data_IF_529361566955
#
_entry.id   IF_529361566955
#
_cell.length_a   1.000
_cell.length_b   1.000
_cell.length_c   1.000
_cell.angle_alpha   90.00
_cell.angle_beta   90.00
_cell.angle_gamma   90.00
#
_symmetry.space_group_name_H-M   'P 1'
#
loop_
_entity.id
_entity.type
_entity.pdbx_description
1 polymer ?
#
# COMPACT_ATOMS: atom_id res chain seq x y z
N UNK A 1 -6.56 1.78 23.90
CA UNK A 1 -6.00 2.58 25.24
C UNK A 1 -7.04 3.45 26.31
N UNK A 2 -8.15 3.57 25.48
CA UNK A 2 -9.04 4.59 26.30
C UNK A 2 -10.18 3.91 27.23
N UNK A 3 -10.34 2.20 27.12
CA UNK A 3 -10.94 1.75 27.67
C UNK A 3 -9.87 0.84 28.75
N UNK A 4 -10.49 1.22 30.09
CA UNK A 4 -9.68 0.61 31.32
C UNK A 4 -10.55 -0.95 31.52
N UNK A 5 -11.24 -1.09 31.32
CA UNK A 5 -12.13 -2.42 31.11
C UNK A 5 -11.65 -3.56 30.44
N UNK A 6 -11.27 -4.65 30.58
CA UNK A 6 -11.30 -6.09 29.14
C UNK A 6 -12.35 -5.69 28.16
N UNK A 7 -11.84 -5.60 27.37
CA UNK A 7 -13.13 -5.89 25.70
C UNK A 7 -12.96 -7.42 25.86
N UNK A 8 -14.01 -7.78 25.73
CA UNK A 8 -14.49 -9.17 24.59
C UNK A 8 -14.51 -9.12 23.19
N UNK A 9 -13.61 -9.61 22.76
CA UNK A 9 -13.13 -10.50 21.04
C UNK A 9 -13.73 -11.41 20.72
N UNK A 10 -15.00 -11.14 19.74
CA UNK A 10 -15.14 -13.19 19.24
C UNK A 10 -13.72 -13.69 18.51
N UNK A 11 -13.37 -14.71 19.15
CA UNK A 11 -12.61 -15.62 18.47
C UNK A 11 -11.50 -15.42 17.70
N UNK A 12 -10.92 -13.99 16.98
CA UNK A 12 -9.64 -13.72 16.28
C UNK A 12 -9.32 -12.11 16.82
N UNK A 13 -8.03 -12.48 17.43
CA UNK A 13 -7.42 -11.23 17.03
C UNK A 13 -6.08 -10.81 15.73
N UNK A 14 -6.64 -10.22 15.12
CA UNK A 14 -6.53 -9.56 13.94
C UNK A 14 -4.84 -9.56 13.95
N UNK A 15 -4.02 -10.11 13.01
CA UNK A 15 -2.27 -10.35 13.20
C UNK A 15 -1.76 -8.96 13.79
N UNK A 16 -2.09 -7.46 13.55
CA UNK A 16 -1.53 -6.86 14.30
C UNK A 16 -1.91 -7.09 15.85
N UNK A 17 -3.14 -6.99 16.56
CA UNK A 17 -2.57 -7.41 18.12
C UNK A 17 -1.83 -8.97 18.47
N UNK A 18 -1.22 -9.85 17.72
CA UNK A 18 -0.31 -10.45 17.88
C UNK A 18 1.18 -9.82 18.62
N UNK A 19 1.44 -8.76 17.25
CA UNK A 19 2.43 -8.04 17.55
C UNK A 19 2.53 -7.44 19.30
N UNK A 20 1.61 -6.74 19.34
CA UNK A 20 1.12 -5.54 20.58
C UNK A 20 1.41 -6.79 22.03
N UNK A 21 0.67 -8.22 21.92
CA UNK A 21 1.23 -8.90 22.62
C UNK A 21 2.42 -9.48 22.96
N UNK A 22 3.27 -9.87 21.93
CA UNK A 22 4.48 -10.14 22.27
C UNK A 22 5.15 -8.83 23.01
N UNK A 23 4.97 -8.19 22.50
CA UNK A 23 5.71 -6.25 22.74
C UNK A 23 5.28 -6.21 24.58
N UNK A 24 4.02 -7.00 24.67
CA UNK A 24 3.45 -6.71 26.25
C UNK A 24 2.65 -5.55 26.35
N UNK A 25 1.84 -4.82 24.73
CA UNK A 25 0.90 -3.91 24.89
C UNK A 25 -0.28 -4.57 25.64
N UNK A 26 -0.48 -6.07 24.97
CA UNK A 26 -1.53 -6.20 25.56
C UNK A 26 -1.72 -7.45 26.09
N UNK A 27 -2.88 -8.16 26.89
CA UNK A 27 -2.55 -9.12 27.35
C UNK A 27 -3.87 -10.05 27.17
N UNK A 28 -4.02 -11.46 26.38
CA UNK A 28 -5.06 -12.02 25.87
C UNK A 28 -5.35 -12.93 26.55
N UNK A 29 -6.45 -13.39 27.07
CA UNK A 29 -6.83 -14.82 28.25
C UNK A 29 -8.32 -15.23 27.24
N UNK A 30 -7.56 -16.48 26.45
CA UNK A 30 -8.25 -16.97 26.14
C UNK A 30 -9.35 -18.26 26.54
N UNK A 31 -8.66 -18.38 27.82
CA UNK A 31 -9.42 -19.66 29.01
C UNK A 31 -11.14 -19.34 28.96
N UNK A 32 -11.35 -18.71 28.43
CA UNK A 32 -13.59 -18.58 28.05
C UNK A 32 -13.67 -18.79 26.66
N UNK A 33 -15.10 -18.86 26.24
CA UNK A 33 -15.37 -18.61 24.90
C UNK A 33 -15.19 -17.26 23.82
N UNK A 34 -15.09 -16.47 24.48
CA UNK A 34 -14.62 -15.73 24.09
C UNK A 34 -12.74 -14.99 24.36
N UNK A 35 -12.68 -14.30 23.84
CA UNK A 35 -10.90 -13.64 24.06
C UNK A 35 -11.56 -12.61 24.59
N UNK A 36 -10.63 -12.25 25.70
CA UNK A 36 -10.41 -11.22 26.62
C UNK A 36 -9.00 -10.39 26.36
N UNK A 37 -9.11 -9.47 25.31
CA UNK A 37 -8.31 -8.25 25.51
C UNK A 37 -8.03 -7.22 27.15
N UNK A 38 -7.29 -7.12 27.19
CA UNK A 38 -6.62 -6.34 28.37
C UNK A 38 -5.03 -5.20 28.59
N UNK A 39 -5.51 -3.63 28.37
CA UNK A 39 -3.88 -3.02 27.62
C UNK A 39 -3.67 -3.12 29.83
N UNK A 40 -2.26 -3.44 29.66
CA UNK A 40 -1.91 -3.45 31.41
C UNK A 40 -1.77 -1.71 31.74
N UNK A 41 -1.89 -1.96 33.04
CA UNK A 41 -2.47 -0.29 33.55
C UNK A 41 -0.96 0.64 33.57
N UNK A 42 -0.25 0.08 33.51
CA UNK A 42 0.97 0.73 33.07
C UNK A 42 1.10 1.23 31.58
N UNK A 43 0.72 0.28 30.63
CA UNK A 43 0.63 1.26 29.13
C UNK A 43 -0.38 2.28 28.97
N UNK A 44 -1.93 1.75 29.73
CA UNK A 44 -2.83 3.21 29.52
C UNK A 44 -2.43 4.76 30.54
N UNK A 45 -1.67 3.96 31.44
CA UNK A 45 -0.88 5.53 32.22
C UNK A 45 0.25 6.63 31.40
N UNK A 46 1.09 5.24 30.54
CA UNK A 46 1.79 6.05 29.38
C UNK A 46 1.37 6.78 28.32
N UNK A 47 0.12 5.69 28.27
CA UNK A 47 -0.27 6.50 27.17
C UNK A 47 -1.45 7.85 27.17
N UNK A 48 -1.68 7.79 28.38
CA UNK A 48 -2.58 9.16 29.23
C UNK A 48 -1.44 10.12 28.95
N UNK A 49 -0.46 9.94 29.52
CA UNK A 49 0.72 10.98 29.66
C UNK A 49 1.22 11.65 27.84
N UNK A 50 1.50 10.39 27.43
CA UNK A 50 2.12 11.04 26.09
C UNK A 50 0.73 11.46 25.19
N UNK A 51 -0.94 11.31 25.15
CA UNK A 51 -1.40 11.96 24.76
C UNK A 51 -1.54 14.04 25.19
N UNK A 52 -1.66 14.16 26.20
CA UNK A 52 -1.07 15.25 26.98
C UNK A 52 0.20 15.67 26.68
N UNK A 53 1.03 15.56 26.26
CA UNK A 53 2.27 15.79 25.39
C UNK A 53 2.05 15.90 23.85
N UNK A 54 1.10 15.97 23.39
CA UNK A 54 0.68 16.24 22.07
C UNK A 54 0.89 15.07 21.36
N UNK A 55 0.48 13.65 21.82
CA UNK A 55 1.22 12.59 21.14
C UNK A 55 -0.22 12.13 19.86
N UNK A 56 -1.16 12.56 20.30
CA UNK A 56 -2.16 12.62 19.20
C UNK A 56 -2.17 13.34 17.99
N UNK A 57 -1.86 14.79 17.58
CA UNK A 57 -1.32 15.88 16.85
C UNK A 57 -0.14 15.44 16.05
N UNK A 58 0.69 14.49 16.70
CA UNK A 58 2.32 14.30 16.21
C UNK A 58 1.66 13.02 15.30
N UNK A 59 1.24 12.14 16.04
CA UNK A 59 0.39 10.82 15.53
C UNK A 59 0.12 11.28 13.89
N UNK A 60 -1.00 12.24 14.31
CA UNK A 60 -1.73 12.68 12.84
C UNK A 60 -0.73 13.26 11.76
N UNK A 61 0.25 13.82 12.14
CA UNK A 61 0.94 14.42 11.37
C UNK A 61 1.84 13.59 10.36
N UNK A 62 2.62 12.07 11.04
CA UNK A 62 3.33 11.25 10.83
C UNK A 62 2.41 10.15 10.02
N UNK A 63 1.27 10.31 10.91
CA UNK A 63 0.47 9.71 9.47
C UNK A 63 -0.16 9.99 8.16
N UNK A 64 -0.14 10.88 8.01
CA UNK A 64 -0.38 11.78 7.07
C UNK A 64 0.98 11.96 5.90
N UNK A 65 2.30 12.20 6.81
CA UNK A 65 3.56 11.81 5.84
C UNK A 65 3.46 10.23 5.51
N UNK A 66 3.42 9.26 6.20
CA UNK A 66 2.95 7.76 6.16
C UNK A 66 2.25 7.92 4.33
N UNK A 67 1.27 8.29 4.52
CA UNK A 67 0.09 8.25 3.71
C UNK A 67 1.01 8.61 2.28
N UNK A 68 1.44 9.68 2.19
CA UNK A 68 2.43 10.42 1.33
C UNK A 68 3.29 9.51 0.77
N UNK A 69 4.26 9.03 1.39
CA UNK A 69 5.42 8.13 1.21
C UNK A 69 4.60 6.82 0.59
N UNK A 70 3.61 6.31 0.82
CA UNK A 70 3.09 5.18 0.71
C UNK A 70 1.99 5.49 -1.02
N UNK A 71 1.79 6.84 -1.05
CA UNK A 71 0.97 7.12 -2.33
C UNK A 71 2.19 7.02 -3.35
N UNK A 72 3.16 7.69 -2.76
CA UNK A 72 4.24 8.21 -4.02
C UNK A 72 4.51 7.21 -4.46
N UNK A 73 5.16 6.07 -3.28
CA UNK A 73 6.31 4.85 -3.48
C UNK A 73 4.84 3.66 -4.89
N UNK A 74 3.73 3.95 -4.14
CA UNK A 74 2.82 3.23 -5.37
C UNK A 74 2.28 3.48 -6.53
N UNK A 75 2.62 4.58 -6.61
CA UNK A 75 2.34 5.68 -8.10
C UNK A 75 3.72 5.37 -9.05
N UNK A 76 5.31 5.75 -8.53
CA UNK A 76 6.16 6.09 -8.74
C UNK A 76 7.47 4.82 -9.01
N UNK A 77 6.63 3.92 -7.90
CA UNK A 77 7.89 3.05 -7.07
C UNK A 77 8.88 3.35 -6.26
N UNK A 78 9.50 3.95 -6.44
CA UNK A 78 10.71 5.51 -5.89
C UNK A 78 10.90 6.35 -5.94
N UNK A 79 10.81 7.04 -4.93
CA UNK A 79 10.89 8.65 -4.70
C UNK A 79 12.17 8.95 -3.51
N UNK A 80 12.56 10.29 -4.46
CA UNK A 80 13.77 11.20 -3.56
C UNK A 80 13.13 11.95 -2.59
N UNK A 81 14.02 11.73 -1.36
CA UNK A 81 13.40 12.82 -0.22
C UNK A 81 12.89 14.03 -0.12
N UNK A 82 14.16 14.80 -0.88
CA UNK A 82 13.96 16.18 -1.20
C UNK A 82 12.55 16.17 -2.43
N UNK A 83 11.93 15.27 -3.26
CA UNK A 83 10.87 15.43 -3.99
C UNK A 83 9.68 14.90 -3.00
N UNK A 84 9.86 14.56 -1.87
CA UNK A 84 8.82 14.03 -1.67
C UNK A 84 8.43 15.07 -0.57
N UNK A 85 9.52 15.46 0.18
CA UNK A 85 9.03 17.10 0.74
C UNK A 85 8.51 18.36 0.12
N UNK A 86 9.06 18.30 -1.18
CA UNK A 86 8.62 19.12 -2.08
C UNK A 86 6.77 19.09 -2.75
N UNK A 87 6.63 17.99 -2.85
CA UNK A 87 4.96 17.30 -3.03
C UNK A 87 4.08 17.26 -2.45
N UNK A 88 4.71 17.13 -0.70
CA UNK A 88 4.02 17.36 0.72
C UNK A 88 3.74 18.79 0.38
N UNK A 89 4.71 19.89 0.29
CA UNK A 89 4.86 21.01 0.72
C UNK A 89 4.20 21.83 -0.63
N UNK A 90 3.64 21.39 -1.23
CA UNK A 90 3.27 22.22 -2.37
C UNK A 90 1.61 22.04 -1.80
N UNK A 91 1.27 20.93 -1.42
CA UNK A 91 -0.46 20.27 -1.26
C UNK A 91 -0.41 20.94 -0.09
N UNK A 92 -0.09 21.39 0.88
CA UNK A 92 -0.14 21.20 2.56
C UNK A 92 0.30 22.29 3.30
N UNK A 93 -0.84 23.41 3.96
CA UNK A 93 -0.42 24.42 4.56
C UNK A 93 0.65 24.28 5.60
N UNK A 94 1.05 23.33 6.10
CA UNK A 94 2.27 22.98 7.27
C UNK A 94 3.15 22.30 6.42
N UNK A 95 4.34 23.23 6.45
CA UNK A 95 5.30 22.10 5.49
C UNK A 95 6.20 21.19 6.77
N UNK A 96 6.92 20.24 5.77
CA UNK A 96 7.57 19.00 6.41
C UNK A 96 9.03 19.76 5.85
N UNK A 97 10.08 18.75 6.52
CA UNK A 97 11.79 18.41 5.87
C UNK A 97 12.00 17.70 6.06
N UNK A 98 13.45 17.04 5.34
CA UNK A 98 13.84 15.88 5.50
C UNK A 98 14.23 15.11 6.96
N UNK A 99 14.22 16.71 7.78
CA UNK A 99 14.65 16.02 9.21
C UNK A 99 13.43 15.34 9.86
N UNK A 100 12.19 15.77 9.44
CA UNK A 100 10.75 15.44 10.09
C UNK A 100 11.09 14.44 9.49
N UNK A 101 10.71 14.23 8.09
CA UNK A 101 10.23 12.91 7.44
C UNK A 101 10.61 12.29 7.96
N UNK A 102 12.11 11.62 7.64
CA UNK A 102 12.92 10.54 8.19
C UNK A 102 12.45 9.40 9.24
N UNK A 103 12.35 9.92 10.50
CA UNK A 103 11.84 9.49 11.66
C UNK A 103 10.54 9.70 11.58
N UNK A 104 9.71 9.96 10.86
CA UNK A 104 7.85 9.78 11.14
C UNK A 104 7.88 8.31 10.14
N UNK A 105 8.40 8.12 9.10
CA UNK A 105 8.60 7.25 7.95
C UNK A 105 9.28 5.49 8.92
N UNK A 106 10.27 6.19 9.72
CA UNK A 106 11.11 4.96 9.93
C UNK A 106 10.41 4.23 10.90
N UNK A 107 9.32 4.66 11.97
CA UNK A 107 8.27 4.00 12.88
C UNK A 107 7.60 3.11 11.67
N UNK A 108 7.21 3.24 10.58
CA UNK A 108 6.03 2.71 10.00
C UNK A 108 7.25 1.52 9.54
N UNK A 109 8.45 2.09 8.58
CA UNK A 109 9.13 0.91 8.22
C UNK A 109 9.46 -0.06 9.52
N UNK A 110 9.82 0.17 10.02
CA UNK A 110 10.00 -0.83 11.33
C UNK A 110 8.52 -2.11 11.99
N UNK A 111 7.44 -1.88 11.30
CA UNK A 111 6.42 -2.39 11.75
C UNK A 111 5.90 -3.08 10.27
N UNK A 112 6.79 -2.73 9.24
CA UNK A 112 6.30 -3.60 7.95
C UNK A 112 5.90 -2.54 7.07
N UNK A 113 5.83 -1.42 6.62
CA UNK A 113 5.67 -0.96 5.42
C UNK A 113 5.98 -1.11 4.21
N UNK A 114 5.22 -1.08 3.72
CA UNK A 114 5.27 -1.77 1.97
C UNK A 114 6.55 -0.90 1.25
N UNK A 115 6.76 -0.14 1.84
CA UNK A 115 7.97 0.87 1.43
C UNK A 115 9.73 0.61 2.41
N UNK A 116 10.77 0.77 2.11
CA UNK A 116 11.84 0.73 2.85
C UNK A 116 12.36 2.23 2.40
N UNK A 117 13.70 2.44 3.18
CA UNK A 117 14.84 3.19 2.12
C UNK A 117 15.77 2.56 1.87
N UNK A 118 16.29 3.34 0.71
CA UNK A 118 17.34 2.98 -0.13
C UNK A 118 18.24 3.77 -0.68
N UNK A 119 19.36 4.42 0.01
CA UNK A 119 20.44 5.66 -0.32
C UNK A 119 19.65 6.65 -0.01
N UNK A 120 19.35 7.91 -0.85
CA UNK A 120 18.43 8.77 -0.48
C UNK A 120 17.39 8.61 -0.99
N UNK A 121 16.62 7.56 -1.73
CA UNK A 121 15.53 7.02 -1.90
C UNK A 121 14.32 6.44 -1.01
N UNK A 122 13.17 6.39 -1.14
CA UNK A 122 12.10 6.10 -0.35
C UNK A 122 11.59 4.62 -1.77
N UNK A 123 11.44 3.59 -1.73
CA UNK A 123 11.29 2.63 -2.66
C UNK A 123 10.30 1.91 -2.34
N UNK A 124 9.60 1.17 -3.00
CA UNK A 124 8.59 0.07 -3.14
C UNK A 124 9.24 -1.14 -2.33
N UNK A 125 8.77 -2.01 -1.74
CA UNK A 125 9.92 -2.93 -0.57
C UNK A 125 10.09 -4.27 -1.89
N UNK A 126 9.45 -4.52 -2.94
CA UNK A 126 9.15 -5.62 -3.83
C UNK A 126 10.83 -5.34 -4.13
N UNK A 127 11.48 -4.11 -4.35
CA UNK A 127 12.85 -3.79 -4.94
C UNK A 127 13.88 -4.55 -4.10
N UNK A 128 13.29 -4.98 -2.83
CA UNK A 128 14.59 -5.95 -1.65
C UNK A 128 14.72 -7.54 -2.00
N UNK A 129 13.82 -7.76 -2.86
CA UNK A 129 14.21 -8.98 -3.85
C UNK A 129 15.26 -9.95 -4.76
N UNK A 130 15.17 -8.09 -5.14
CA UNK A 130 16.21 -7.95 -6.18
C UNK A 130 17.68 -7.36 -5.88
N UNK A 131 17.77 -7.00 -4.73
CA UNK A 131 18.95 -6.26 -4.04
C UNK A 131 19.06 -4.88 -4.63
N UNK A 132 17.85 -4.15 -4.92
CA UNK A 132 17.80 -3.08 -5.42
C UNK A 132 18.21 -2.54 -7.03
N UNK A 133 18.69 -3.48 -7.28
CA UNK A 133 18.97 -3.20 -8.50
C UNK A 133 18.50 -2.82 -9.65
N UNK A 134 17.05 -2.56 -9.32
CA UNK A 134 16.35 -2.22 -10.71
C UNK A 134 15.57 -0.71 -10.19
N UNK A 135 15.80 -0.45 -9.39
CA UNK A 135 15.82 0.96 -8.82
C UNK A 135 16.81 2.46 -9.20
N UNK A 136 18.03 1.92 -9.72
CA UNK A 136 18.88 1.99 -9.96
C UNK A 136 18.33 2.82 -11.83
N UNK A 137 17.51 1.32 -12.26
CA UNK A 137 17.01 1.41 -13.48
C UNK A 137 16.20 2.02 -14.05
N UNK A 138 14.97 2.09 -13.04
CA UNK A 138 14.12 2.98 -12.90
C UNK A 138 14.17 4.15 -12.72
N UNK A 139 15.09 5.04 -11.56
CA UNK A 139 15.75 6.23 -11.76
C UNK A 139 16.64 6.77 -12.83
N UNK A 140 16.94 6.14 -13.77
CA UNK A 140 17.55 6.50 -15.15
C UNK A 140 16.69 6.48 -16.06
N UNK A 141 15.93 5.92 -16.37
CA UNK A 141 13.98 5.54 -16.82
C UNK A 141 13.38 7.30 -16.82
N UNK A 142 13.14 7.79 -15.34
CA UNK A 142 12.67 8.90 -15.19
C UNK A 142 13.30 9.89 -15.36
N UNK A 143 14.83 9.93 -15.54
CA UNK A 143 15.67 10.99 -15.26
C UNK A 143 15.19 11.63 -16.02
N UNK A 144 15.12 13.39 -16.58
CA UNK A 144 14.41 14.41 -17.14
C UNK A 144 13.02 14.92 -17.26
N UNK A 145 12.43 13.53 -17.19
CA UNK A 145 11.01 13.68 -17.26
C UNK A 145 10.01 14.14 -16.28
N UNK A 146 9.19 15.20 -16.50
CA UNK A 146 8.24 15.87 -15.36
C UNK A 146 7.78 14.90 -14.72
N UNK A 147 7.47 14.64 -13.64
CA UNK A 147 6.86 14.22 -12.69
C UNK A 147 4.90 14.08 -12.91
N UNK A 148 3.90 13.34 -13.17
CA UNK A 148 2.63 13.57 -12.84
C UNK A 148 2.33 13.48 -11.42
N UNK A 149 2.20 14.63 -10.93
CA UNK A 149 1.89 14.79 -9.29
C UNK A 149 0.01 14.99 -9.67
N UNK A 150 -0.91 14.01 -9.22
CA UNK A 150 -2.05 14.25 -8.72
C UNK A 150 -2.81 15.27 -7.84
N UNK A 151 -3.38 16.36 -7.83
CA UNK A 151 -4.23 16.72 -6.74
C UNK A 151 -4.20 16.22 -4.83
N UNK A 152 -4.42 16.42 -4.36
CA UNK A 152 -3.75 16.13 -2.80
C UNK A 152 -4.83 14.74 -2.93
N UNK A 153 -6.24 14.88 -3.02
CA UNK A 153 -6.89 13.80 -2.71
C UNK A 153 -7.31 12.39 -3.74
N UNK A 154 -6.55 13.11 -4.74
CA UNK A 154 -6.56 11.98 -5.71
C UNK A 154 -4.82 11.14 -5.43
N UNK A 155 -3.78 11.68 -5.10
CA UNK A 155 -2.79 10.94 -4.65
C UNK A 155 -3.15 10.38 -3.79
N UNK A 156 -3.75 10.89 -2.63
CA UNK A 156 -3.83 9.97 -1.08
C UNK A 156 -4.72 8.85 -1.45
N UNK A 157 -5.05 8.45 -2.65
CA UNK A 157 -6.29 7.30 -3.06
C UNK A 157 -5.07 6.29 -3.31
N UNK A 158 -3.92 6.53 -3.57
CA UNK A 158 -2.98 5.58 -3.58
C UNK A 158 -1.84 5.00 -2.16
N UNK A 159 -2.55 5.94 -1.19
CA UNK A 159 -1.95 4.98 -0.01
C UNK A 159 -3.03 3.74 0.29
N UNK A 160 -4.20 3.70 -0.21
CA UNK A 160 -4.28 2.19 -0.02
C UNK A 160 -3.27 1.63 -1.14
N UNK A 161 -2.79 0.46 -0.34
CA UNK A 161 -2.90 -1.19 -1.40
C UNK A 161 -3.24 -1.72 -2.60
N UNK A 162 -4.48 -1.69 -1.96
CA UNK A 162 -5.37 -2.08 -3.04
C UNK A 162 -6.38 -1.04 -3.86
N UNK A 163 -5.82 0.09 -3.68
CA UNK A 163 -6.57 1.39 -5.10
C UNK A 163 -5.64 0.90 -6.41
N UNK A 164 -6.62 0.86 -7.25
CA UNK A 164 -6.09 0.92 -8.84
C UNK A 164 -7.03 2.36 -9.75
N UNK A 165 -6.18 2.42 -10.33
CA UNK A 165 -6.84 3.77 -11.67
C UNK A 165 -8.17 3.29 -12.09
N UNK A 166 -9.22 3.59 -11.71
CA UNK A 166 -10.84 3.17 -12.66
C UNK A 166 -10.66 3.76 -13.82
N UNK A 167 -10.75 3.03 -15.33
CA UNK A 167 -10.70 3.74 -16.70
C UNK A 167 -11.83 2.12 -17.00
N UNK A 168 -12.25 3.22 -18.84
CA UNK A 168 -13.28 2.29 -19.23
C UNK A 168 -12.70 1.06 -19.11
N UNK A 169 -11.21 0.97 -19.54
CA UNK A 169 -10.38 -0.12 -20.03
C UNK A 169 -10.32 -1.32 -19.05
N UNK A 170 -10.58 -0.64 -17.54
CA UNK A 170 -10.40 -1.33 -16.49
C UNK A 170 -12.07 -2.51 -16.16
N UNK A 171 -12.96 -1.21 -16.60
CA UNK A 171 -14.21 -1.62 -16.38
C UNK A 171 -14.62 -3.03 -17.53
N UNK A 172 -13.98 -2.53 -18.75
CA UNK A 172 -13.90 -3.91 -20.00
C UNK A 172 -13.09 -5.03 -19.87
N UNK A 173 -11.76 -4.36 -18.73
CA UNK A 173 -11.51 -6.29 -18.30
C UNK A 173 -12.41 -7.18 -16.83
N UNK A 174 -12.43 -6.43 -16.09
CA UNK A 174 -13.49 -6.73 -14.66
C UNK A 174 -14.55 -7.10 -15.64
N UNK A 175 -15.37 -6.73 -16.48
CA UNK A 175 -16.31 -7.53 -16.88
C UNK A 175 -16.27 -8.82 -18.12
N UNK A 176 -14.97 -8.98 -18.40
CA UNK A 176 -14.36 -9.88 -19.54
C UNK A 176 -14.08 -11.14 -18.08
N UNK A 177 -13.45 -10.72 -17.37
CA UNK A 177 -13.00 -11.84 -15.52
C UNK A 177 -14.67 -12.39 -15.80
N UNK A 178 -16.01 -11.44 -15.28
CA UNK A 178 -16.81 -12.07 -15.08
C UNK A 178 -17.68 -12.59 -16.09
N UNK A 179 -17.40 -12.29 -17.24
CA UNK A 179 -17.93 -12.90 -18.31
C UNK A 179 -17.83 -14.69 -18.85
N UNK A 180 -16.18 -14.41 -19.39
CA UNK A 180 -15.10 -15.33 -19.65
C UNK A 180 -14.55 -16.13 -18.81
N UNK A 181 -14.53 -15.31 -18.14
CA UNK A 181 -13.44 -15.85 -16.89
C UNK A 181 -14.44 -16.41 -15.51
N UNK A 182 -15.94 -16.28 -15.63
CA UNK A 182 -16.76 -16.87 -14.89
C UNK A 182 -16.18 -16.07 -13.31
N UNK A 183 -15.36 -15.31 -13.00
CA UNK A 183 -15.31 -14.67 -11.53
C UNK A 183 -16.31 -14.26 -11.26
N UNK A 184 -16.65 -14.29 -9.77
CA UNK A 184 -17.56 -13.50 -9.26
C UNK A 184 -17.06 -11.90 -9.01
N UNK A 185 -18.22 -11.05 -9.15
CA UNK A 185 -17.60 -9.61 -9.28
C UNK A 185 -16.49 -9.20 -8.51
N UNK A 186 -16.80 -9.41 -6.98
CA UNK A 186 -15.34 -9.22 -6.10
C UNK A 186 -13.78 -9.54 -6.80
N UNK A 187 -13.68 -10.70 -6.75
CA UNK A 187 -12.64 -11.43 -6.96
C UNK A 187 -12.24 -10.69 -8.91
N UNK A 188 -13.23 -10.71 -9.56
CA UNK A 188 -12.91 -9.82 -10.88
C UNK A 188 -12.11 -8.65 -10.80
N UNK A 189 -12.85 -7.26 -10.00
CA UNK A 189 -12.42 -6.49 -9.45
C UNK A 189 -10.68 -6.86 -8.85
N UNK A 190 -10.39 -7.92 -7.72
CA UNK A 190 -9.11 -7.77 -7.30
C UNK A 190 -8.27 -8.51 -8.34
N UNK A 191 -9.04 -9.35 -9.24
CA UNK A 191 -8.13 -9.64 -10.22
C UNK A 191 -7.45 -8.54 -11.51
N UNK A 192 -8.57 -7.80 -12.04
CA UNK A 192 -8.36 -6.61 -12.59
C UNK A 192 -7.39 -5.30 -11.93
N UNK A 193 -7.38 -5.10 -10.38
CA UNK A 193 -6.34 -4.48 -10.18
C UNK A 193 -4.87 -5.11 -10.09
N UNK A 194 -4.81 -6.17 -9.95
CA UNK A 194 -3.67 -6.94 -9.42
C UNK A 194 -2.87 -7.24 -11.35
N UNK A 195 -3.40 -6.81 -11.88
CA UNK A 195 -3.28 -7.03 -13.93
C UNK A 195 -3.06 -5.47 -13.81
N UNK A 196 -3.71 -4.64 -13.38
CA UNK A 196 -3.06 -3.15 -13.80
C UNK A 196 -1.88 -2.99 -12.95
N UNK A 197 -1.64 -3.20 -11.74
CA UNK A 197 -0.31 -3.34 -10.93
C UNK A 197 0.69 -4.09 -11.87
N UNK A 198 0.59 -5.72 -12.31
CA UNK A 198 1.35 -5.79 -13.06
C UNK A 198 1.69 -4.87 -14.00
N UNK A 199 0.65 -4.46 -14.68
CA UNK A 199 1.29 -3.09 -16.03
C UNK A 199 1.64 -2.12 -15.68
N UNK A 200 1.75 -1.54 -14.54
CA UNK A 200 2.41 -0.54 -13.73
C UNK A 200 3.97 -1.16 -13.41
N UNK A 201 4.30 -1.84 -13.40
CA UNK A 201 5.77 -2.47 -13.32
C UNK A 201 6.28 -3.08 -14.52
N UNK A 202 5.70 -3.24 -15.62
CA UNK A 202 6.03 -3.60 -16.78
C UNK A 202 6.18 -5.27 -16.95
N UNK A 203 5.11 -5.80 -15.91
CA UNK A 203 5.23 -7.74 -15.76
C UNK A 203 5.41 -8.07 -17.12
N UNK A 204 5.83 -8.69 -17.67
CA UNK A 204 5.38 -10.03 -18.83
C UNK A 204 4.14 -10.57 -18.87
N UNK A 205 4.02 -11.05 -20.06
CA UNK A 205 2.47 -12.19 -20.17
C UNK A 205 2.65 -13.26 -19.49
N UNK A 206 3.91 -13.94 -18.90
CA UNK A 206 4.36 -15.14 -18.13
C UNK A 206 3.31 -14.47 -16.53
N UNK A 207 4.29 -13.95 -16.13
CA UNK A 207 3.74 -12.87 -14.60
C UNK A 207 2.04 -13.34 -14.68
N UNK A 208 1.58 -11.91 -15.83
CA UNK A 208 0.10 -11.96 -16.15
C UNK A 208 -1.02 -13.55 -15.92
N UNK A 209 -0.54 -14.38 -16.58
CA UNK A 209 -1.14 -15.46 -16.51
C UNK A 209 -1.22 -16.10 -15.27
N UNK A 210 0.16 -15.66 -14.28
CA UNK A 210 -0.14 -16.48 -12.77
C UNK A 210 -1.19 -15.80 -12.67
N UNK A 211 -0.98 -14.55 -12.39
CA UNK A 211 -2.15 -14.36 -11.56
C UNK A 211 -3.35 -14.51 -11.63
N UNK A 212 -3.56 -14.78 -13.19
CA UNK A 212 -5.52 -15.94 -13.45
C UNK A 212 -4.96 -17.40 -12.94
N UNK A 213 -3.59 -17.49 -12.96
CA UNK A 213 -3.85 -19.16 -12.19
C UNK A 213 -3.84 -19.11 -10.87
N UNK A 214 -3.46 -18.22 -10.33
CA UNK A 214 -3.94 -18.19 -8.86
C UNK A 214 -5.38 -18.44 -8.50
N UNK A 215 -6.06 -17.87 -9.31
CA UNK A 215 -7.62 -17.74 -9.24
C UNK A 215 -8.17 -19.39 -10.15
N UNK A 216 -7.71 -19.81 -10.20
CA UNK A 216 -8.00 -21.39 -10.91
C UNK A 216 -8.53 -20.77 -12.01
N UNK A 217 -8.34 -19.50 -12.76
CA UNK A 217 -8.63 -19.11 -13.95
C UNK A 217 -8.01 -19.59 -15.58
N UNK A 218 -9.01 -20.68 -15.71
CA UNK A 218 -7.77 -21.30 -17.24
C UNK A 218 -9.21 -20.39 -18.73
N UNK A 219 -8.10 -20.27 -19.64
CA UNK A 219 -8.53 -19.68 -20.64
C UNK A 219 -8.28 -20.32 -21.43
N UNK A 220 -9.45 -20.52 -22.87
CA UNK A 220 -9.53 -21.62 -23.56
C UNK A 220 -9.45 -20.82 -24.77
N UNK A 221 -8.87 -21.07 -26.00
CA UNK A 221 -8.63 -20.70 -27.30
C UNK A 221 -9.34 -19.52 -27.57
N UNK A 222 -10.35 -19.06 -28.15
CA UNK A 222 -11.22 -18.02 -28.28
C UNK A 222 -10.63 -16.55 -26.93
N UNK A 223 -11.00 -17.16 -25.75
CA UNK A 223 -10.90 -16.63 -24.59
C UNK A 223 -9.53 -15.99 -24.60
N UNK A 224 -8.37 -16.60 -24.77
CA UNK A 224 -6.92 -16.02 -24.45
C UNK A 224 -6.65 -14.62 -25.59
N UNK A 225 -7.11 -15.22 -26.79
CA UNK A 225 -7.07 -13.79 -28.05
C UNK A 225 -7.81 -12.56 -27.60
N UNK A 226 -9.50 -12.95 -26.63
CA UNK A 226 -10.06 -11.94 -26.05
C UNK A 226 -9.21 -11.07 -25.01
N UNK A 227 -8.78 -11.97 -24.32
CA UNK A 227 -7.75 -11.30 -22.99
C UNK A 227 -7.05 -10.67 -23.57
N UNK A 228 -6.06 -11.60 -24.23
CA UNK A 228 -4.94 -10.27 -24.25
C UNK A 228 -5.30 -9.01 -25.00
N UNK A 229 -6.34 -8.92 -26.11
CA UNK A 229 -7.21 -7.41 -26.20
C UNK A 229 -7.42 -6.58 -25.24
N UNK A 230 -8.25 -6.90 -24.16
CA UNK A 230 -8.80 -6.34 -23.52
C UNK A 230 -7.18 -5.78 -22.44
N UNK A 231 -6.80 -7.26 -22.55
CA UNK A 231 -5.60 -6.69 -21.47
C UNK A 231 -4.00 -6.10 -21.84
N UNK A 232 -3.79 -5.65 -23.42
CA UNK A 232 -3.02 -4.90 -23.79
C UNK A 232 -3.88 -3.52 -24.12
N UNK A 233 -5.36 -3.17 -23.88
CA UNK A 233 -5.81 -2.38 -24.31
C UNK A 233 -5.38 -1.50 -22.61
N UNK A 234 -5.71 -2.24 -21.51
CA UNK A 234 -5.65 -1.44 -20.23
C UNK A 234 -3.79 -1.21 -19.95
N UNK A 235 -3.15 -1.78 -20.57
CA UNK A 235 -1.39 -2.01 -20.55
C UNK A 235 -0.90 -0.40 -20.99
N UNK A 236 -1.72 -0.18 -22.56
CA UNK A 236 -1.42 0.89 -23.21
C UNK A 236 -1.99 2.27 -22.45
N UNK A 237 -3.29 1.98 -21.55
CA UNK A 237 -3.93 3.41 -20.29
C UNK A 237 -3.13 3.30 -19.64
N UNK A 238 -2.68 2.49 -19.03
CA UNK A 238 -1.90 2.30 -17.62
C UNK A 238 -0.99 3.25 -17.41
N UNK A 239 -0.77 4.40 -16.29
CA UNK A 239 0.34 4.95 -15.92
C UNK A 239 1.69 3.75 -15.82
N UNK A 240 2.95 3.97 -15.99
CA UNK A 240 3.87 3.25 -15.76
C UNK A 240 4.98 3.94 -14.66
N UNK A 241 5.20 3.40 -13.63
CA UNK A 241 6.45 3.84 -12.79
C UNK A 241 7.45 4.92 -13.46
N UNK A 242 8.09 4.32 -14.92
CA UNK A 242 9.10 5.11 -15.45
C UNK A 242 8.44 6.31 -16.38
N UNK A 243 6.99 6.80 -16.02
CA UNK A 243 6.73 8.17 -16.40
C UNK A 243 6.33 9.40 -16.25
#
# INVERSE_FOLDING_TARGET
ARSREPVKVKKALPEQCSLLEDLGYLVCDASQEDLIVTVPTEISKVFHQLEREGYTERKTRYDLLDGYAMATVHLYGAISQPDLVDIFNRQNSQPTSEEELFPALLRHVAVGAPYCFWEEYIVCGEFEENGFEDVRDLMRQCGGKPRYIPEKDDLLRYADWNYYERTPQMDALTAFLMNEGHQPRRDAEEIAGEIQYACVIEADMEQIYDILGDYDMELDGSAVEAFVKVMMSVKNNTRLWAN
#
